data_IF_152368518983
#
_entry.id   IF_152368518983
#
_cell.length_a   1.000
_cell.length_b   1.000
_cell.length_c   1.000
_cell.angle_alpha   90.00
_cell.angle_beta   90.00
_cell.angle_gamma   90.00
#
_symmetry.space_group_name_H-M   'P 1'
#
loop_
_entity.id
_entity.type
_entity.pdbx_description
1 polymer ?
#
# COMPACT_ATOMS: atom_id res chain seq x y z
N UNK A 1 -8.21 13.89 7.92
CA UNK A 1 -8.25 13.64 9.15
C UNK A 1 -7.67 14.57 10.04
N UNK A 2 -6.26 14.86 9.21
CA UNK A 2 -5.30 15.47 9.78
C UNK A 2 -6.03 16.87 9.73
N UNK A 3 -6.71 17.92 8.73
CA UNK A 3 -7.25 18.95 8.38
C UNK A 3 -8.33 19.38 10.14
N UNK A 4 -9.27 18.59 10.30
CA UNK A 4 -9.94 18.49 11.25
C UNK A 4 -9.49 18.64 12.65
N UNK A 5 -8.74 17.52 13.19
CA UNK A 5 -7.51 17.32 13.94
C UNK A 5 -6.76 18.49 14.31
N UNK A 6 -6.50 19.45 13.30
CA UNK A 6 -5.82 20.73 13.46
C UNK A 6 -6.72 21.56 13.76
N UNK A 7 -7.71 21.71 13.39
CA UNK A 7 -8.56 22.50 13.79
C UNK A 7 -9.15 22.99 14.79
N UNK A 8 -9.45 21.61 15.33
CA UNK A 8 -9.83 21.58 16.32
C UNK A 8 -9.05 21.72 17.53
N UNK A 9 -7.64 21.30 17.33
CA UNK A 9 -6.54 21.36 18.18
C UNK A 9 -6.15 23.24 17.90
N UNK A 10 -6.27 23.65 17.31
CA UNK A 10 -6.59 25.28 17.06
C UNK A 10 -7.33 25.86 17.81
N UNK A 11 -8.58 25.52 18.22
CA UNK A 11 -10.03 25.92 18.76
C UNK A 11 -9.52 25.68 20.15
N UNK A 12 -9.27 24.33 20.40
CA UNK A 12 -8.80 24.11 21.89
C UNK A 12 -7.95 24.55 22.23
N UNK A 13 -6.75 25.02 21.51
CA UNK A 13 -5.19 25.89 21.89
C UNK A 13 -5.88 27.39 22.19
N UNK A 14 -6.43 28.04 21.40
CA UNK A 14 -7.71 28.81 21.31
C UNK A 14 -8.38 29.54 22.55
N UNK A 15 -8.98 28.21 22.77
CA UNK A 15 -9.96 28.45 24.17
C UNK A 15 -9.09 28.02 25.53
N UNK A 16 -8.38 27.59 25.97
CA UNK A 16 -7.05 27.61 26.61
C UNK A 16 -6.54 28.39 26.69
N UNK A 17 -5.63 29.10 25.94
CA UNK A 17 -5.17 30.76 25.85
C UNK A 17 -6.12 32.07 26.64
N UNK A 18 -7.34 31.99 26.35
CA UNK A 18 -8.30 32.35 27.23
C UNK A 18 -8.84 32.18 28.81
N UNK A 19 -8.65 30.96 28.94
CA UNK A 19 -9.12 30.59 30.31
C UNK A 19 -8.13 30.98 31.25
N UNK A 20 -8.83 31.66 32.41
CA UNK A 20 -8.23 31.49 33.57
C UNK A 20 -7.61 30.77 34.51
N UNK A 21 -6.58 30.71 35.22
CA UNK A 21 -6.15 29.44 35.98
C UNK A 21 -7.08 28.81 37.05
N UNK A 22 -7.79 27.36 37.06
CA UNK A 22 -8.35 26.88 38.03
C UNK A 22 -10.08 27.71 37.44
N UNK A 23 -10.02 28.42 36.01
CA UNK A 23 -11.47 28.12 35.95
C UNK A 23 -12.49 26.70 35.46
N UNK A 24 -13.79 27.26 35.42
CA UNK A 24 -14.44 26.14 35.32
C UNK A 24 -14.70 25.31 33.91
N UNK A 25 -14.68 24.20 33.79
CA UNK A 25 -14.64 23.40 32.38
C UNK A 25 -15.89 24.11 31.59
N UNK A 26 -14.73 24.51 30.49
CA UNK A 26 -15.83 24.86 29.39
C UNK A 26 -16.38 23.71 27.95
N UNK A 27 -17.80 23.40 28.07
CA UNK A 27 -18.13 22.49 27.68
C UNK A 27 -18.82 22.94 25.82
N UNK A 28 -18.33 22.88 24.98
CA UNK A 28 -18.52 23.12 23.65
C UNK A 28 -19.76 21.97 23.11
N UNK A 29 -21.08 21.93 23.15
CA UNK A 29 -21.30 21.04 22.32
C UNK A 29 -22.29 21.24 21.32
N UNK A 30 -22.55 20.78 20.03
CA UNK A 30 -23.24 20.93 19.19
C UNK A 30 -23.73 19.29 18.58
N UNK A 31 -24.64 19.28 17.84
CA UNK A 31 -25.01 17.84 17.36
C UNK A 31 -24.37 16.96 16.67
N UNK A 32 -22.87 17.17 16.62
CA UNK A 32 -21.93 16.00 15.84
C UNK A 32 -20.67 15.89 16.67
N UNK A 33 -20.83 17.13 17.63
CA UNK A 33 -19.13 17.23 18.47
C UNK A 33 -19.45 17.36 19.84
N UNK A 34 -19.02 17.29 20.69
CA UNK A 34 -18.90 17.48 22.28
C UNK A 34 -17.60 17.66 22.51
N UNK A 35 -16.70 19.30 23.34
CA UNK A 35 -15.70 19.10 23.16
C UNK A 35 -15.98 19.91 24.77
N UNK A 36 -15.14 18.92 25.92
CA UNK A 36 -15.13 19.67 27.15
C UNK A 36 -13.69 20.06 27.51
N UNK A 37 -12.85 21.32 27.47
CA UNK A 37 -11.94 22.18 28.01
C UNK A 37 -11.56 22.14 29.69
N UNK A 38 -10.53 21.66 30.11
CA UNK A 38 -10.27 21.76 31.14
C UNK A 38 -8.70 22.56 31.50
N UNK A 39 -8.72 23.62 32.50
CA UNK A 39 -7.28 24.00 32.79
C UNK A 39 -7.75 24.06 34.26
N UNK A 40 -7.02 22.93 35.01
CA UNK A 40 -6.65 23.17 36.69
C UNK A 40 -5.73 22.60 37.51
N UNK A 41 -5.38 22.74 38.32
CA UNK A 41 -4.06 22.23 39.00
C UNK A 41 -4.04 20.96 39.22
N UNK A 42 -3.01 19.86 39.15
CA UNK A 42 -2.76 18.66 38.78
C UNK A 42 -3.57 18.25 40.65
N UNK A 43 -3.50 18.86 41.59
CA UNK A 43 -4.09 18.09 43.16
C UNK A 43 -4.96 18.30 43.00
N UNK A 44 -6.22 19.34 42.47
CA UNK A 44 -7.68 19.23 41.97
C UNK A 44 -8.10 18.41 40.84
N UNK A 45 -7.22 17.53 40.10
CA UNK A 45 -7.55 16.77 38.98
C UNK A 45 -8.08 15.45 39.07
N UNK A 46 -8.39 14.93 41.05
CA UNK A 46 -8.58 13.79 41.51
C UNK A 46 -10.04 13.45 40.77
N UNK A 47 -10.90 14.56 39.86
CA UNK A 47 -12.02 13.87 39.29
C UNK A 47 -12.36 15.28 38.58
N UNK A 48 -11.63 14.93 37.22
CA UNK A 48 -12.50 15.28 35.42
C UNK A 48 -13.65 14.85 35.71
N UNK A 49 -14.52 14.74 36.28
CA UNK A 49 -15.78 14.71 36.03
C UNK A 49 -17.05 15.50 34.79
N UNK A 50 -16.92 15.75 33.95
CA UNK A 50 -17.41 16.25 33.14
C UNK A 50 -19.41 16.74 33.73
N UNK A 51 -19.77 18.07 33.39
CA UNK A 51 -20.85 18.14 33.87
C UNK A 51 -22.24 16.71 33.89
N UNK A 52 -22.58 16.25 34.57
CA UNK A 52 -23.95 15.20 34.55
C UNK A 52 -25.35 15.31 33.71
N UNK A 53 -24.59 15.99 32.45
CA UNK A 53 -25.54 15.65 31.54
C UNK A 53 -25.43 14.41 30.82
N UNK A 54 -25.94 13.19 31.22
CA UNK A 54 -26.74 11.93 31.08
C UNK A 54 -25.79 11.28 29.88
N UNK A 55 -24.71 11.36 29.05
CA UNK A 55 -24.19 10.96 28.05
C UNK A 55 -22.91 10.35 28.16
N UNK A 56 -21.68 11.50 28.24
CA UNK A 56 -20.20 11.20 28.05
C UNK A 56 -19.37 11.37 29.24
N UNK A 57 -19.01 10.73 29.56
CA UNK A 57 -17.97 10.66 30.91
C UNK A 57 -16.79 10.24 30.29
N UNK A 58 -15.94 11.16 29.71
CA UNK A 58 -14.20 10.89 29.76
C UNK A 58 -13.36 12.09 30.42
N UNK A 59 -12.58 11.38 31.05
CA UNK A 59 -12.04 11.53 32.68
C UNK A 59 -10.52 11.09 32.75
N UNK A 60 -10.16 11.84 33.07
CA UNK A 60 -8.33 11.71 33.84
C UNK A 60 -8.69 11.86 35.43
N UNK A 61 -8.01 10.37 36.23
CA UNK A 61 -7.70 10.06 37.59
C UNK A 61 -6.27 9.90 38.20
N UNK A 62 -5.49 10.64 38.73
CA UNK A 62 -4.87 10.35 39.52
C UNK A 62 -4.61 9.47 40.18
N UNK A 63 -3.82 8.38 40.34
CA UNK A 63 -3.89 7.60 41.18
C UNK A 63 -3.41 7.60 42.51
N UNK A 64 -2.33 8.78 42.66
CA UNK A 64 -2.27 9.50 44.15
C UNK A 64 -1.34 10.80 44.58
N UNK A 65 -1.60 11.79 45.39
CA UNK A 65 -0.92 12.70 45.68
C UNK A 65 0.57 12.41 44.96
N UNK A 66 1.11 11.83 45.03
CA UNK A 66 3.05 12.00 44.65
C UNK A 66 2.62 11.94 43.27
N UNK A 67 1.70 11.29 42.54
CA UNK A 67 1.93 11.54 41.06
C UNK A 67 1.02 13.02 40.68
N UNK A 68 -0.22 13.65 41.59
CA UNK A 68 -0.15 15.05 41.82
C UNK A 68 0.92 16.03 41.79
N UNK A 69 1.64 15.37 42.66
CA UNK A 69 2.96 16.50 43.28
C UNK A 69 4.03 16.22 41.98
N UNK A 70 4.55 15.01 41.09
CA UNK A 70 5.12 14.98 39.92
C UNK A 70 4.34 15.46 39.08
N UNK A 71 3.17 15.59 38.93
CA UNK A 71 2.74 16.56 37.64
C UNK A 71 2.39 18.22 37.99
N UNK A 72 2.76 18.21 39.36
CA UNK A 72 2.20 20.45 39.79
C UNK A 72 3.98 20.76 39.73
N UNK A 73 4.00 21.44 39.26
CA UNK A 73 5.10 22.49 39.22
C UNK A 73 4.56 23.76 39.92
N UNK A 74 5.29 24.61 40.31
CA UNK A 74 4.98 25.71 41.01
C UNK A 74 4.40 26.83 40.59
N UNK A 75 3.72 26.78 39.15
CA UNK A 75 3.38 27.20 38.29
C UNK A 75 2.84 26.41 37.34
N UNK A 76 2.57 25.38 37.64
CA UNK A 76 1.98 24.27 36.64
C UNK A 76 0.70 23.72 36.47
N UNK A 77 0.08 24.17 35.15
CA UNK A 77 -1.38 23.63 35.41
C UNK A 77 -1.17 22.76 34.15
N UNK A 78 -1.85 21.32 34.71
CA UNK A 78 -3.28 20.54 33.62
C UNK A 78 -4.13 21.59 32.55
N UNK A 79 -3.50 21.00 31.46
CA UNK A 79 -4.33 21.42 30.73
C UNK A 79 -5.14 20.05 29.68
N UNK A 80 -6.63 19.73 30.10
CA UNK A 80 -7.01 18.32 29.71
C UNK A 80 -8.10 19.40 28.55
N UNK A 81 -8.24 18.40 27.86
CA UNK A 81 -9.77 18.03 26.48
C UNK A 81 -9.98 16.61 26.22
N UNK A 82 -11.55 16.55 26.30
CA UNK A 82 -12.31 15.42 26.40
C UNK A 82 -13.13 15.98 24.87
N UNK A 83 -12.99 15.30 23.62
CA UNK A 83 -13.36 15.27 22.40
C UNK A 83 -14.22 14.07 22.07
N UNK A 84 -15.65 14.27 22.17
CA UNK A 84 -16.65 13.26 21.53
C UNK A 84 -17.34 13.21 20.26
N UNK A 85 -17.08 12.62 19.34
CA UNK A 85 -17.85 12.85 18.36
C UNK A 85 -19.20 11.92 18.36
N UNK A 86 -20.28 12.90 18.39
CA UNK A 86 -21.38 12.35 18.56
C UNK A 86 -22.21 11.57 16.81
N UNK A 87 -21.27 12.38 16.04
CA UNK A 87 -21.22 11.22 14.24
C UNK A 87 -20.05 11.15 13.79
N UNK A 88 -19.58 10.25 13.81
CA UNK A 88 -18.08 9.34 12.91
C UNK A 88 -18.26 10.58 11.81
N UNK A 89 -16.90 11.49 12.10
CA UNK A 89 -16.84 12.33 10.48
C UNK A 89 -16.03 11.68 9.53
N UNK A 90 -15.68 10.09 9.82
CA UNK A 90 -15.07 9.77 8.70
C UNK A 90 -15.88 8.46 7.95
N UNK A 91 -17.16 8.70 6.93
CA UNK A 91 -17.93 8.14 6.50
C UNK A 91 -17.31 6.57 6.24
N UNK A 92 -16.15 6.41 5.70
CA UNK A 92 -15.54 5.06 5.49
C UNK A 92 -14.54 4.41 6.08
N UNK A 93 -14.59 5.10 8.09
CA UNK A 93 -13.61 4.90 8.63
C UNK A 93 -13.82 3.98 9.91
N UNK A 94 -14.30 2.60 9.55
CA UNK A 94 -13.87 1.62 10.72
C UNK A 94 -13.44 1.58 12.38
N UNK A 95 -12.50 2.72 12.19
CA UNK A 95 -11.44 2.44 13.19
C UNK A 95 -11.59 3.51 14.82
N UNK A 96 -12.21 4.55 14.61
CA UNK A 96 -12.71 5.65 15.72
C UNK A 96 -14.49 5.21 16.33
N UNK A 97 -13.60 4.48 17.45
CA UNK A 97 -15.28 3.95 18.07
C UNK A 97 -14.79 4.77 19.23
N UNK A 98 -14.37 5.50 19.25
CA UNK A 98 -13.99 6.15 21.17
C UNK A 98 -13.96 7.64 21.18
N UNK A 99 -13.97 8.57 22.38
CA UNK A 99 -13.45 9.70 22.50
C UNK A 99 -12.06 10.11 21.79
N UNK A 100 -11.79 11.35 21.79
CA UNK A 100 -10.34 11.69 21.56
C UNK A 100 -10.10 12.35 23.02
N UNK A 101 -8.91 11.92 23.87
CA UNK A 101 -8.40 12.90 24.68
C UNK A 101 -6.86 13.55 24.84
N UNK A 102 -7.29 14.58 25.28
CA UNK A 102 -5.61 15.56 24.86
C UNK A 102 -5.70 15.80 25.87
N UNK A 103 -4.47 15.50 26.32
CA UNK A 103 -3.70 16.11 28.08
C UNK A 103 -2.83 17.05 27.62
N UNK A 104 -2.35 18.31 27.87
CA UNK A 104 -0.87 19.30 27.71
C UNK A 104 -0.49 19.23 29.01
N UNK A 105 0.86 19.36 29.87
CA UNK A 105 1.02 19.78 31.05
C UNK A 105 2.39 20.61 31.14
N UNK A 106 2.13 21.30 31.18
CA UNK A 106 3.05 22.75 31.58
C UNK A 106 4.10 22.84 32.60
N UNK A 107 4.95 22.72 32.54
CA UNK A 107 6.25 22.76 33.51
C UNK A 107 7.59 23.13 33.08
N UNK A 108 8.51 23.14 34.35
CA UNK A 108 9.90 22.97 33.71
C UNK A 108 10.25 21.14 33.55
N UNK A 109 10.27 20.88 32.37
CA UNK A 109 10.06 19.38 32.02
C UNK A 109 11.27 19.11 32.01
N UNK A 110 12.65 19.72 32.33
CA UNK A 110 13.68 19.33 32.68
C UNK A 110 14.18 18.61 33.92
N UNK A 111 13.22 19.29 34.79
CA UNK A 111 13.64 18.78 36.26
C UNK A 111 12.39 17.23 36.59
N UNK A 112 11.02 17.65 36.04
CA UNK A 112 9.66 16.73 35.27
C UNK A 112 10.57 15.87 34.78
N UNK A 113 11.41 15.70 33.69
CA UNK A 113 12.09 14.33 32.92
C UNK A 113 12.78 13.47 34.14
N UNK A 114 13.69 14.29 34.91
CA UNK A 114 14.66 13.64 35.68
C UNK A 114 13.69 12.95 37.09
N UNK A 115 12.55 13.63 37.10
CA UNK A 115 12.17 12.92 38.51
C UNK A 115 11.13 11.56 37.64
N UNK A 116 10.53 11.69 36.91
CA UNK A 116 9.54 10.37 36.06
C UNK A 116 10.39 9.31 35.37
N UNK A 117 11.50 9.47 35.21
CA UNK A 117 12.63 8.37 34.74
C UNK A 117 13.02 7.80 36.18
N UNK A 118 13.01 8.38 37.46
CA UNK A 118 13.51 7.87 38.73
C UNK A 118 12.19 7.49 39.08
N UNK A 119 11.00 7.37 38.92
CA UNK A 119 9.73 6.64 38.73
C UNK A 119 9.20 5.55 38.27
N UNK A 120 9.35 5.60 37.07
CA UNK A 120 9.63 4.56 35.96
C UNK A 120 10.19 3.39 36.41
N UNK A 121 11.39 3.33 36.72
CA UNK A 121 12.14 2.28 37.53
C UNK A 121 11.91 1.60 38.38
N UNK A 122 10.53 1.90 39.20
CA UNK A 122 10.36 1.29 40.72
C UNK A 122 9.00 0.66 40.12
N UNK A 123 7.72 1.19 39.51
CA UNK A 123 6.38 0.83 39.37
C UNK A 123 5.76 -0.19 38.36
N UNK A 124 4.68 -1.09 38.77
CA UNK A 124 3.98 -2.03 37.61
C UNK A 124 2.40 -1.11 38.14
N UNK A 125 2.50 0.37 38.84
CA UNK A 125 1.55 0.46 39.45
C UNK A 125 1.22 1.78 38.68
N UNK A 126 -0.04 2.11 38.40
CA UNK A 126 -0.34 3.33 36.87
C UNK A 126 -0.31 4.53 37.72
N UNK A 127 0.44 5.30 37.20
CA UNK A 127 0.32 6.80 37.81
C UNK A 127 -1.02 7.28 38.07
N UNK A 128 -2.04 7.35 36.35
CA UNK A 128 -2.84 7.89 36.08
C UNK A 128 -3.85 6.82 34.94
N UNK A 129 -4.93 6.86 36.26
CA UNK A 129 -6.25 6.24 34.75
C UNK A 129 -6.66 7.22 33.89
N UNK A 130 -6.91 7.19 32.74
CA UNK A 130 -7.78 7.72 31.52
C UNK A 130 -9.09 6.28 31.04
N UNK A 131 -9.97 7.38 31.52
CA UNK A 131 -11.41 7.13 31.36
C UNK A 131 -11.69 7.32 29.95
N UNK A 132 -11.81 6.36 29.01
CA UNK A 132 -12.52 6.98 27.91
C UNK A 132 -13.74 6.24 27.91
N UNK A 133 -14.81 6.87 26.87
CA UNK A 133 -16.50 6.04 26.57
C UNK A 133 -16.29 5.78 25.55
N UNK A 134 -16.83 4.85 24.71
CA UNK A 134 -17.30 4.54 23.24
C UNK A 134 -18.76 5.28 22.81
N UNK A 135 -18.21 5.94 21.89
CA UNK A 135 -19.64 6.39 20.68
C UNK A 135 -20.78 5.57 20.73
N UNK A 136 -20.52 4.43 21.16
CA UNK A 136 -21.59 3.32 21.00
C UNK A 136 -21.53 2.05 21.96
N UNK A 137 -22.87 1.27 22.54
CA UNK A 137 -22.82 0.38 23.52
C UNK A 137 -21.74 -0.78 22.63
N UNK A 138 -20.66 -1.48 23.00
CA UNK A 138 -20.08 -2.25 22.51
C UNK A 138 -20.39 -3.82 23.08
N UNK A 139 -20.73 -4.80 22.39
CA UNK A 139 -21.23 -6.15 23.35
C UNK A 139 -19.81 -7.20 23.23
N UNK A 140 -19.00 -6.75 24.71
CA UNK A 140 -17.84 -7.53 25.27
C UNK A 140 -18.28 -8.81 25.46
N UNK A 141 -17.69 -9.97 25.11
CA UNK A 141 -17.85 -11.51 25.87
C UNK A 141 -16.98 -10.99 27.49
N UNK A 142 -17.35 -10.78 28.05
CA UNK A 142 -17.26 -11.05 29.18
C UNK A 142 -17.07 -12.28 29.95
N UNK A 143 -17.63 -13.04 29.23
CA UNK A 143 -17.19 -14.57 29.93
C UNK A 143 -16.09 -15.20 29.80
N UNK A 144 -15.05 -14.92 28.95
CA UNK A 144 -13.73 -15.62 28.72
C UNK A 144 -12.81 -14.49 29.14
N UNK A 145 -11.35 -14.77 29.98
CA UNK A 145 -10.59 -13.80 30.40
C UNK A 145 -9.82 -13.33 29.01
N UNK A 146 -9.06 -12.08 28.71
CA UNK A 146 -7.96 -12.08 27.69
C UNK A 146 -7.15 -13.34 27.31
N UNK A 147 -6.56 -14.10 28.36
CA UNK A 147 -5.65 -15.10 28.39
C UNK A 147 -6.60 -15.85 27.51
N UNK A 148 -7.59 -16.45 28.35
CA UNK A 148 -8.48 -17.35 27.68
C UNK A 148 -8.67 -17.15 26.15
N UNK A 149 -9.21 -16.34 25.77
CA UNK A 149 -9.28 -16.27 24.41
C UNK A 149 -7.71 -16.33 23.77
N UNK A 150 -6.97 -16.07 23.87
CA UNK A 150 -5.83 -16.31 23.25
C UNK A 150 -5.60 -17.95 23.44
N UNK A 151 -5.87 -18.28 24.15
CA UNK A 151 -5.33 -20.12 24.08
C UNK A 151 -6.75 -21.02 23.74
N UNK A 152 -8.12 -20.13 23.45
CA UNK A 152 -8.82 -20.81 22.70
C UNK A 152 -9.02 -20.39 21.49
N UNK A 153 -7.87 -19.45 20.66
CA UNK A 153 -8.00 -18.96 19.49
C UNK A 153 -9.45 -18.13 18.89
N UNK A 154 -10.32 -17.78 20.41
CA UNK A 154 -11.62 -17.41 19.76
C UNK A 154 -11.39 -15.97 19.28
N UNK A 155 -12.31 -15.71 17.94
CA UNK A 155 -12.50 -14.41 18.08
C UNK A 155 -13.57 -13.30 19.19
N UNK A 156 -12.47 -12.94 19.83
CA UNK A 156 -12.66 -11.92 20.93
C UNK A 156 -12.37 -10.47 20.69
N UNK A 157 -12.94 -9.48 20.95
CA UNK A 157 -13.00 -8.09 20.77
C UNK A 157 -12.42 -7.07 22.13
N UNK A 158 -10.91 -6.97 22.17
CA UNK A 158 -11.10 -6.15 23.20
C UNK A 158 -10.16 -4.77 22.99
N UNK A 159 -10.74 -3.56 23.92
CA UNK A 159 -10.35 -2.18 23.89
C UNK A 159 -8.39 -2.39 24.00
N UNK A 160 -8.08 -1.58 22.60
CA UNK A 160 -6.86 -0.94 22.88
C UNK A 160 -6.36 0.40 22.86
N UNK A 161 -4.94 0.85 23.63
CA UNK A 161 -4.88 2.10 23.74
C UNK A 161 -4.04 2.56 22.42
N UNK A 162 -4.06 3.38 21.78
CA UNK A 162 -3.16 4.26 20.77
C UNK A 162 -3.11 5.62 20.98
N UNK A 163 -2.14 5.98 20.71
CA UNK A 163 -1.85 7.76 20.84
C UNK A 163 -1.21 8.33 19.06
N UNK A 164 -1.90 9.35 18.75
CA UNK A 164 -1.56 9.94 17.76
C UNK A 164 0.02 9.98 17.50
N UNK A 165 0.50 9.27 16.46
CA UNK A 165 2.19 9.63 16.21
C UNK A 165 2.41 10.96 15.13
N UNK A 166 3.41 11.67 15.09
CA UNK A 166 3.83 12.75 14.93
C UNK A 166 3.96 12.43 13.25
N UNK A 167 3.79 11.42 12.57
CA UNK A 167 3.99 10.73 11.35
C UNK A 167 2.74 11.08 10.91
N UNK A 168 1.59 11.25 11.29
CA UNK A 168 0.09 11.29 11.12
C UNK A 168 -0.19 9.95 11.28
N UNK A 169 0.22 8.65 11.99
CA UNK A 169 -0.32 7.61 12.58
C UNK A 169 -0.56 7.25 13.84
N UNK A 170 -1.20 6.18 13.96
CA UNK A 170 -1.34 5.88 15.78
C UNK A 170 -0.86 5.04 15.50
N UNK A 171 -0.15 4.94 16.86
CA UNK A 171 0.59 3.68 17.65
C UNK A 171 0.25 3.29 19.07
N UNK A 172 0.78 2.34 19.85
CA UNK A 172 0.27 2.03 20.60
C UNK A 172 0.71 2.88 21.75
N UNK A 173 -0.39 2.94 22.74
CA UNK A 173 0.11 3.92 24.21
C UNK A 173 1.50 3.40 24.37
N UNK A 174 2.42 4.36 25.22
CA UNK A 174 3.79 3.73 25.59
C UNK A 174 3.84 3.49 27.24
N UNK A 175 3.26 2.08 26.89
CA UNK A 175 3.45 1.46 28.33
C UNK A 175 1.94 1.49 28.94
N UNK A 176 0.90 2.14 28.68
CA UNK A 176 -0.19 1.71 29.49
C UNK A 176 -0.94 0.33 29.40
N UNK A 177 -1.61 0.04 29.87
CA UNK A 177 -2.40 -0.99 29.92
C UNK A 177 -4.11 -1.02 29.86
N UNK A 178 -4.55 -1.64 29.72
CA UNK A 178 -5.80 -1.87 29.85
C UNK A 178 -6.17 -2.24 31.48
N UNK A 179 -6.77 -1.10 32.21
CA UNK A 179 -7.13 -1.81 33.64
C UNK A 179 -8.79 -2.62 33.77
N UNK A 180 -9.36 -2.31 33.59
CA UNK A 180 -11.05 -1.94 33.22
C UNK A 180 -11.49 -1.89 32.13
N UNK A 181 -12.77 -2.37 31.39
CA UNK A 181 -13.44 -2.00 30.56
C UNK A 181 -14.71 -2.23 30.65
N UNK A 182 -15.97 -2.40 30.32
CA UNK A 182 -16.99 -2.62 30.29
C UNK A 182 -18.01 -2.12 28.98
N UNK A 183 -19.02 -2.62 28.67
CA UNK A 183 -19.75 -2.38 27.38
C UNK A 183 -20.09 -0.37 27.10
N UNK A 184 -19.66 0.14 28.02
CA UNK A 184 -19.92 1.54 27.45
C UNK A 184 -18.66 2.26 27.78
N UNK A 185 -17.57 2.07 28.54
CA UNK A 185 -16.34 2.61 28.50
C UNK A 185 -15.06 1.94 29.14
N UNK A 186 -13.85 2.12 28.39
CA UNK A 186 -12.71 1.35 28.54
C UNK A 186 -11.79 2.19 30.01
N UNK A 187 -11.26 1.72 31.25
CA UNK A 187 -10.11 2.41 31.99
C UNK A 187 -8.70 2.50 31.29
N UNK A 188 -7.97 2.75 31.27
CA UNK A 188 -6.35 2.56 30.66
C UNK A 188 -5.19 2.67 32.04
N UNK A 189 -4.86 1.68 32.54
CA UNK A 189 -4.06 2.39 33.45
C UNK A 189 -2.49 2.94 32.77
N UNK A 190 -1.90 4.23 33.07
CA UNK A 190 -0.64 4.41 32.11
C UNK A 190 0.59 4.77 33.29
N UNK A 191 1.70 4.76 33.29
CA UNK A 191 2.58 4.80 33.77
C UNK A 191 3.10 6.54 33.50
N UNK A 192 3.71 7.34 34.37
CA UNK A 192 3.79 8.48 34.00
C UNK A 192 4.84 9.04 32.33
N UNK A 193 5.52 7.82 32.30
CA UNK A 193 6.84 7.56 31.07
C UNK A 193 5.79 7.92 30.00
N UNK A 194 4.09 7.34 29.80
CA UNK A 194 3.65 7.75 28.86
C UNK A 194 3.09 9.03 28.52
N UNK A 195 3.37 9.95 29.81
CA UNK A 195 3.03 11.59 28.80
C UNK A 195 4.82 11.98 28.39
N UNK A 196 5.77 11.51 28.53
CA UNK A 196 7.33 12.24 28.52
C UNK A 196 7.80 11.38 27.81
N UNK A 197 7.75 10.41 27.37
CA UNK A 197 8.93 9.59 26.21
C UNK A 197 8.73 10.22 24.97
N UNK A 198 8.26 11.37 24.00
CA UNK A 198 8.45 11.38 23.04
C UNK A 198 8.94 12.54 22.34
N UNK A 199 9.87 12.95 23.64
CA UNK A 199 10.93 14.26 23.13
C UNK A 199 12.27 13.72 22.77
N UNK A 200 12.43 12.64 23.10
CA UNK A 200 14.22 12.03 22.62
C UNK A 200 14.41 11.45 21.55
N UNK A 201 13.53 10.79 20.61
CA UNK A 201 13.83 10.09 19.80
C UNK A 201 13.43 10.09 17.84
N UNK A 202 12.96 11.62 17.97
CA UNK A 202 12.81 11.84 16.30
C UNK A 202 13.19 13.73 16.46
N UNK A 203 13.74 13.52 15.33
CA UNK A 203 14.23 14.87 14.82
C UNK A 203 13.15 15.68 14.04
N UNK A 204 12.42 15.53 14.34
CA UNK A 204 11.25 16.29 13.37
C UNK A 204 10.31 16.99 14.25
N UNK A 205 11.13 18.17 14.43
CA UNK A 205 10.42 19.38 14.48
C UNK A 205 9.63 19.89 13.76
N UNK A 206 8.40 19.46 13.81
CA UNK A 206 6.99 20.62 13.25
C UNK A 206 5.96 20.25 12.87
N UNK A 207 4.83 20.27 14.41
CA UNK A 207 3.87 20.80 14.21
C UNK A 207 3.53 20.99 15.50
N UNK A 208 3.29 22.42 15.66
CA UNK A 208 2.93 23.15 16.97
C UNK A 208 3.78 23.16 18.29
N UNK A 209 4.69 23.24 18.63
CA UNK A 209 4.95 23.82 20.07
C UNK A 209 5.66 25.15 19.37
N UNK A 210 4.69 26.19 20.26
CA UNK A 210 5.08 27.68 20.22
C UNK A 210 5.53 27.87 21.56
N UNK A 211 5.40 26.34 22.16
CA UNK A 211 6.18 26.86 23.87
C UNK A 211 7.05 25.95 24.26
N UNK A 212 8.65 26.19 24.27
CA UNK A 212 9.89 25.23 24.76
C UNK A 212 8.87 24.48 25.91
N UNK A 213 8.08 24.89 26.70
CA UNK A 213 7.62 23.94 28.16
C UNK A 213 6.86 23.00 28.36
N UNK A 214 5.90 23.09 27.16
CA UNK A 214 4.43 22.41 26.93
C UNK A 214 4.93 21.02 25.94
N UNK A 215 4.53 19.51 26.74
CA UNK A 215 4.46 17.86 26.56
C UNK A 215 2.93 17.71 25.93
N UNK A 216 2.61 17.79 24.96
CA UNK A 216 1.39 17.80 24.61
C UNK A 216 1.16 15.94 23.74
N UNK A 217 0.31 15.09 24.34
CA UNK A 217 -0.09 13.66 24.11
C UNK A 217 -1.30 13.49 23.58
N UNK A 218 -1.93 12.77 23.14
CA UNK A 218 -3.34 12.63 22.83
C UNK A 218 -3.51 11.13 22.73
N UNK A 219 -4.41 10.72 23.16
CA UNK A 219 -4.95 9.54 23.74
C UNK A 219 -6.22 9.35 22.85
N UNK A 220 -6.75 7.97 22.38
CA UNK A 220 -7.75 7.03 22.01
C UNK A 220 -7.81 5.70 21.87
N UNK A 221 -9.00 5.12 21.81
CA UNK A 221 -9.39 3.53 21.94
C UNK A 221 -9.75 3.27 20.56
N UNK A 222 -8.81 2.20 20.33
CA UNK A 222 -9.44 1.38 19.07
C UNK A 222 -10.01 -0.26 19.80
N UNK A 223 -10.61 -0.45 18.58
CA UNK A 223 -11.01 -1.79 18.96
C UNK A 223 -9.93 -2.94 18.46
N UNK A 224 -9.11 -3.99 19.12
CA UNK A 224 -8.80 -4.85 18.70
C UNK A 224 -9.11 -6.01 18.56
N UNK A 225 -9.21 -7.34 18.14
CA UNK A 225 -9.22 -8.11 17.54
C UNK A 225 -8.56 -9.56 18.21
N UNK A 226 -8.29 -10.15 19.75
CA UNK A 226 -7.59 -10.85 19.85
C UNK A 226 -7.89 -12.46 19.35
N UNK A 227 -7.87 -12.11 18.11
CA UNK A 227 -7.75 -13.28 17.01
C UNK A 227 -6.12 -13.41 17.69
N UNK A 228 -4.98 -14.59 17.51
CA UNK A 228 -3.73 -14.47 17.43
C UNK A 228 -3.41 -13.87 15.96
N UNK A 229 -2.68 -12.60 16.39
CA UNK A 229 -2.10 -12.42 14.93
C UNK A 229 -1.59 -13.85 14.70
N UNK A 230 -2.28 -14.64 13.76
CA UNK A 230 -1.39 -15.56 12.81
C UNK A 230 -0.09 -14.85 12.45
N UNK A 231 0.80 -15.75 13.51
CA UNK A 231 2.58 -15.13 13.45
C UNK A 231 2.91 -14.74 11.82
N UNK A 232 3.00 -13.26 11.62
CA UNK A 232 3.28 -12.86 10.12
C UNK A 232 2.70 -12.38 8.73
N UNK A 233 1.77 -11.72 9.22
CA UNK A 233 0.80 -11.12 8.46
C UNK A 233 1.11 -9.37 9.04
N UNK A 234 2.03 -8.84 9.59
CA UNK A 234 1.72 -7.12 10.18
C UNK A 234 2.11 -6.61 8.19
N UNK A 235 1.17 -5.99 7.93
CA UNK A 235 1.50 -4.75 6.97
C UNK A 235 0.69 -3.75 8.17
N UNK A 236 1.02 -2.65 8.70
CA UNK A 236 2.33 -2.18 8.35
C UNK A 236 3.32 -1.83 9.47
N UNK A 237 4.91 -2.22 9.09
CA UNK A 237 5.74 -1.81 10.43
C UNK A 237 6.57 -3.62 10.62
N UNK A 238 7.97 -2.94 9.72
CA UNK A 238 8.77 -4.03 9.47
C UNK A 238 8.78 -5.04 8.83
N UNK A 239 9.55 -4.72 7.44
CA UNK A 239 9.93 -6.15 6.63
C UNK A 239 11.24 -6.83 7.85
N UNK A 240 11.15 -7.78 8.20
CA UNK A 240 11.98 -8.28 9.28
C UNK A 240 13.12 -9.51 7.84
N UNK A 241 13.76 -8.63 7.54
CA UNK A 241 14.48 -9.38 6.17
C UNK A 241 15.64 -10.20 6.36
N UNK A 242 15.44 -11.34 5.98
CA UNK A 242 15.95 -12.81 6.36
C UNK A 242 17.22 -12.39 5.08
N UNK A 243 17.99 -11.53 5.31
CA UNK A 243 18.79 -11.51 3.98
C UNK A 243 19.49 -12.96 3.54
N UNK A 244 19.60 -13.89 3.42
CA UNK A 244 19.83 -14.70 3.53
C UNK A 244 18.91 -15.63 1.99
N UNK A 245 17.58 -15.97 2.13
CA UNK A 245 16.95 -16.03 0.80
C UNK A 245 16.15 -14.84 0.46
N UNK A 246 16.24 -13.75 0.59
CA UNK A 246 16.03 -12.71 -0.08
C UNK A 246 17.04 -11.79 -0.98
N UNK A 247 18.30 -12.39 -0.91
CA UNK A 247 19.28 -12.25 -1.70
C UNK A 247 19.27 -12.69 -3.42
N UNK A 248 18.87 -13.98 -3.16
CA UNK A 248 18.76 -14.77 -4.58
C UNK A 248 17.15 -14.30 -5.16
N UNK A 249 15.71 -13.71 -4.54
CA UNK A 249 14.72 -12.92 -5.12
C UNK A 249 15.10 -11.34 -5.59
N UNK A 250 15.87 -10.95 -4.89
CA UNK A 250 16.60 -9.20 -5.04
C UNK A 250 17.71 -9.47 -6.18
N UNK A 251 18.26 -10.58 -6.40
CA UNK A 251 19.46 -10.55 -7.51
C UNK A 251 18.61 -10.95 -8.81
N UNK A 252 17.27 -11.48 -8.95
CA UNK A 252 16.37 -12.51 -9.91
C UNK A 252 15.49 -11.01 -10.64
N UNK A 253 15.19 -10.52 -9.18
CA UNK A 253 14.74 -8.87 -9.66
C UNK A 253 15.78 -8.22 -10.39
N UNK A 254 16.30 -7.63 -10.00
CA UNK A 254 17.47 -7.09 -10.46
C UNK A 254 17.92 -6.89 -12.04
N UNK A 255 18.24 -8.55 -12.19
CA UNK A 255 18.68 -9.13 -13.60
C UNK A 255 17.04 -9.11 -14.74
N UNK A 256 16.04 -9.12 -14.14
CA UNK A 256 14.67 -9.18 -14.95
C UNK A 256 14.58 -7.68 -15.11
N UNK A 257 14.31 -6.94 -14.20
CA UNK A 257 14.85 -5.41 -14.73
C UNK A 257 15.39 -4.91 -15.73
N UNK A 258 16.56 -5.25 -15.48
CA UNK A 258 18.01 -4.98 -16.36
C UNK A 258 17.54 -5.44 -17.55
N UNK A 259 17.22 -6.76 -17.59
CA UNK A 259 16.92 -6.80 -19.34
C UNK A 259 15.73 -6.50 -19.76
N UNK A 260 14.64 -5.92 -19.23
CA UNK A 260 12.97 -5.37 -19.52
C UNK A 260 13.74 -4.22 -19.95
N UNK A 261 14.79 -3.52 -18.99
CA UNK A 261 14.97 -1.93 -20.26
C UNK A 261 16.03 -2.01 -20.82
N UNK A 262 16.90 -2.75 -21.30
CA UNK A 262 17.92 -3.05 -22.39
C UNK A 262 16.88 -3.04 -22.98
N UNK A 263 15.99 -4.63 -23.35
CA UNK A 263 15.07 -4.23 -24.63
C UNK A 263 14.32 -3.29 -24.96
N UNK A 264 13.98 -2.01 -24.08
CA UNK A 264 13.25 -1.21 -24.25
C UNK A 264 14.14 -0.17 -24.92
N UNK A 265 15.24 0.04 -24.45
CA UNK A 265 16.16 0.85 -24.69
C UNK A 265 17.19 0.10 -26.29
N UNK A 266 16.79 -1.33 -26.59
CA UNK A 266 17.02 -1.59 -28.01
C UNK A 266 15.92 -1.31 -29.29
N UNK A 267 14.69 -1.65 -28.38
CA UNK A 267 13.34 -1.50 -29.12
C UNK A 267 13.16 0.17 -29.57
N UNK A 268 13.32 1.25 -28.71
CA UNK A 268 13.45 2.45 -28.88
C UNK A 268 14.52 2.89 -30.18
N UNK A 269 15.51 2.39 -30.07
CA UNK A 269 16.59 2.59 -30.63
C UNK A 269 16.58 1.99 -32.06
N UNK A 270 15.57 1.06 -32.37
CA UNK A 270 15.12 0.60 -33.39
C UNK A 270 13.84 1.53 -34.46
N UNK A 271 13.15 1.52 -33.36
CA UNK A 271 11.93 2.62 -33.95
C UNK A 271 12.48 4.14 -34.23
N UNK A 272 13.22 4.12 -33.41
CA UNK A 272 13.74 5.65 -33.94
C UNK A 272 15.11 5.72 -35.83
N UNK A 273 15.54 4.21 -35.77
CA UNK A 273 16.41 4.07 -36.97
C UNK A 273 15.36 3.71 -38.44
N UNK A 274 14.28 3.12 -37.87
CA UNK A 274 13.06 3.03 -38.56
C UNK A 274 12.56 4.48 -39.33
N UNK A 275 12.45 5.59 -38.46
CA UNK A 275 11.81 6.76 -38.78
C UNK A 275 12.75 7.57 -39.36
N UNK A 276 13.96 7.33 -39.16
CA UNK A 276 15.33 7.85 -39.77
C UNK A 276 15.32 7.59 -41.54
N UNK A 277 15.17 6.52 -41.39
CA UNK A 277 14.75 5.93 -42.71
C UNK A 277 13.84 6.02 -43.51
N UNK A 278 12.82 5.86 -43.14
CA UNK A 278 11.38 6.28 -44.00
C UNK A 278 11.55 7.88 -43.98
N UNK A 279 12.22 8.48 -43.41
CA UNK A 279 12.00 9.76 -43.94
C UNK A 279 13.16 9.98 -45.37
N UNK A 280 14.08 9.56 -45.11
CA UNK A 280 15.63 9.61 -46.15
C UNK A 280 14.86 8.92 -47.24
N UNK A 281 14.10 8.12 -47.29
CA UNK A 281 13.17 7.09 -48.55
C UNK A 281 12.59 8.13 -49.19
N UNK A 282 11.87 8.81 -48.19
CA UNK A 282 10.44 9.81 -48.57
C UNK A 282 11.22 11.25 -49.08
N UNK A 283 12.56 11.66 -48.66
CA UNK A 283 13.19 12.47 -48.95
C UNK A 283 13.77 12.53 -50.95
N UNK A 284 14.02 10.69 -50.68
CA UNK A 284 14.88 10.51 -52.21
C UNK A 284 13.69 10.22 -53.21
N UNK A 285 12.36 9.54 -52.67
CA UNK A 285 11.05 9.50 -53.59
C UNK A 285 10.94 11.17 -54.08
N UNK A 286 10.50 11.77 -53.28
CA UNK A 286 10.73 13.27 -53.62
C UNK A 286 11.41 13.78 -54.58
N UNK A 287 12.57 13.92 -54.18
CA UNK A 287 13.81 14.24 -55.31
C UNK A 287 13.80 13.66 -56.55
N UNK A 288 13.35 12.18 -56.58
CA UNK A 288 13.06 11.57 -57.92
C UNK A 288 12.03 12.32 -58.38
N UNK A 289 11.00 12.39 -57.64
CA UNK A 289 9.60 12.82 -58.15
C UNK A 289 10.23 14.41 -58.96
N UNK A 290 10.55 15.31 -58.26
CA UNK A 290 11.27 16.72 -58.66
C UNK A 290 11.98 16.39 -59.64
N UNK A 291 13.37 15.81 -59.72
CA UNK A 291 13.93 15.46 -61.12
C UNK A 291 13.11 15.22 -62.35
N UNK A 292 12.33 14.39 -62.38
CA UNK A 292 11.38 13.78 -63.44
C UNK A 292 10.52 15.16 -63.81
N UNK A 293 9.81 15.73 -63.10
CA UNK A 293 9.40 17.06 -63.27
C UNK A 293 9.78 17.84 -63.86
N UNK A 294 11.48 18.22 -63.55
CA UNK A 294 12.38 19.06 -64.35
C UNK A 294 12.87 18.55 -65.69
N UNK A 295 12.94 17.15 -65.93
CA UNK A 295 13.74 16.88 -67.08
C UNK A 295 12.33 16.46 -68.09
N UNK A 296 11.19 16.45 -67.41
CA UNK A 296 10.25 16.22 -68.80
C UNK A 296 9.38 17.74 -69.11
N UNK A 297 9.29 19.28 -68.45
CA UNK A 297 8.81 20.11 -68.20
C UNK A 297 10.00 20.78 -69.73
N UNK A 298 10.07 20.23 -70.67
CA UNK A 298 10.52 20.94 -72.12
C UNK A 298 8.90 21.89 -72.54
N UNK A 299 8.81 23.00 -72.43
CA UNK A 299 7.91 23.94 -72.71
C UNK A 299 7.22 24.20 -73.89
N UNK A 300 8.17 22.89 -74.90
CA UNK A 300 7.42 23.00 -76.04
C UNK A 300 6.09 22.00 -76.07
N UNK A 301 5.93 21.05 -75.12
CA UNK A 301 5.15 19.89 -75.34
C UNK A 301 3.39 20.56 -74.90
N UNK A 302 3.42 21.59 -73.97
CA UNK A 302 2.22 22.09 -73.83
C UNK A 302 0.80 22.23 -74.72
N UNK A 303 1.50 23.07 -75.99
CA UNK A 303 1.35 23.46 -76.95
C UNK A 303 0.88 22.27 -77.91
N UNK A 304 1.00 20.81 -77.46
CA UNK A 304 0.59 19.85 -78.36
C UNK A 304 -0.54 19.50 -78.31
N UNK A 305 -1.54 19.92 -79.34
CA UNK A 305 -2.89 18.87 -79.27
C UNK A 305 -2.57 17.39 -79.23
N UNK A 306 -2.79 16.49 -78.05
CA UNK A 306 -2.80 15.17 -78.01
C UNK A 306 -4.44 15.17 -77.39
N UNK A 307 -4.52 14.23 -78.54
CA UNK A 307 -6.35 13.55 -78.23
C UNK A 307 -6.32 13.13 -77.10
N UNK A 308 -7.06 13.20 -75.79
CA UNK A 308 -7.91 12.51 -74.97
C UNK A 308 -8.54 11.34 -74.79
N UNK A 309 -8.09 10.28 -75.77
CA UNK A 309 -8.65 8.94 -75.76
C UNK A 309 -7.53 7.99 -75.62
N UNK A 310 -7.94 7.32 -74.60
CA UNK A 310 -7.26 5.78 -74.35
C UNK A 310 -6.49 6.25 -72.78
N UNK A 311 -6.27 6.72 -71.83
CA UNK A 311 -6.00 6.29 -70.55
C UNK A 311 -6.92 5.04 -70.08
N UNK A 312 -6.27 3.89 -70.37
CA UNK A 312 -6.68 2.75 -70.23
C UNK A 312 -7.15 2.40 -68.56
N UNK A 313 -8.50 2.16 -68.08
CA UNK A 313 -8.74 2.28 -67.13
C UNK A 313 -7.61 0.94 -65.98
N UNK A 314 -7.09 0.02 -66.95
CA UNK A 314 -6.45 -1.33 -66.36
C UNK A 314 -5.12 -0.35 -65.67
N UNK A 315 -4.77 0.29 -66.91
CA UNK A 315 -3.15 0.96 -66.32
C UNK A 315 -2.95 1.28 -65.11
N UNK A 316 -4.28 2.32 -64.72
CA UNK A 316 -4.37 3.01 -63.42
C UNK A 316 -4.64 2.37 -62.11
N UNK A 317 -5.54 1.22 -62.83
CA UNK A 317 -6.15 0.02 -61.64
C UNK A 317 -4.94 -0.95 -61.13
N UNK A 318 -3.68 -1.06 -62.52
CA UNK A 318 -2.34 -2.09 -61.85
C UNK A 318 -1.93 -1.15 -60.84
N UNK A 319 -1.82 0.24 -61.19
CA UNK A 319 -0.86 1.39 -60.69
C UNK A 319 -1.51 1.38 -59.49
N UNK A 320 -2.82 1.67 -59.08
CA UNK A 320 -3.41 1.07 -57.91
C UNK A 320 -3.31 -0.48 -57.13
N UNK A 321 -3.25 -0.88 -57.63
CA UNK A 321 -2.95 -2.50 -56.98
C UNK A 321 -1.92 -2.43 -56.49
N UNK A 322 -0.45 -2.08 -57.53
CA UNK A 322 0.43 -2.12 -57.20
C UNK A 322 0.76 -1.41 -56.21
N UNK A 323 0.49 -0.18 -55.88
CA UNK A 323 0.41 0.82 -54.67
C UNK A 323 -0.01 0.09 -53.15
N UNK A 324 -1.48 -0.61 -53.07
CA UNK A 324 -1.90 -1.32 -52.32
C UNK A 324 -1.26 -2.18 -52.00
N UNK A 325 -0.96 -3.78 -52.85
CA UNK A 325 -0.22 -4.82 -52.63
C UNK A 325 1.03 -4.42 -53.02
N UNK A 326 1.56 -4.39 -51.31
CA UNK A 326 3.34 -4.32 -51.76
C UNK A 326 3.42 -5.61 -51.78
N UNK A 327 4.14 -5.74 -53.69
CA UNK A 327 4.81 -7.21 -53.96
C UNK A 327 5.60 -8.33 -53.63
N UNK A 328 5.93 -7.62 -52.46
CA UNK A 328 7.15 -8.19 -51.56
C UNK A 328 7.13 -9.89 -50.90
N UNK A 329 5.94 -10.06 -50.99
CA UNK A 329 4.93 -11.39 -50.20
C UNK A 329 4.12 -11.99 -51.26
N UNK A 330 4.39 -11.94 -52.41
CA UNK A 330 3.19 -12.75 -53.12
C UNK A 330 4.11 -13.35 -54.44
N UNK A 331 5.17 -12.98 -55.21
CA UNK A 331 5.87 -13.30 -56.22
C UNK A 331 7.16 -14.07 -55.93
N UNK A 332 7.46 -15.27 -56.40
CA UNK A 332 8.58 -16.35 -56.57
C UNK A 332 9.35 -16.67 -55.50
N UNK A 333 9.14 -17.74 -54.78
CA UNK A 333 10.15 -18.53 -53.79
C UNK A 333 9.10 -20.28 -54.22
N UNK A 334 10.24 -21.05 -55.17
CA UNK A 334 9.28 -22.14 -55.63
C UNK A 334 9.89 -23.35 -55.58
N UNK A 335 10.62 -22.95 -53.65
CA UNK A 335 10.71 -24.42 -52.80
C UNK A 335 10.70 -24.24 -51.42
N UNK A 336 10.22 -24.98 -51.16
CA UNK A 336 9.20 -24.93 -49.79
C UNK A 336 10.02 -25.54 -48.70
N UNK A 337 10.91 -25.05 -48.36
CA UNK A 337 11.90 -25.07 -47.43
C UNK A 337 11.21 -25.25 -46.56
N UNK A 338 11.66 -26.17 -45.53
CA UNK A 338 11.22 -26.01 -44.10
C UNK A 338 11.90 -24.97 -43.22
N UNK A 339 13.25 -24.33 -43.65
CA UNK A 339 13.50 -23.10 -43.15
C UNK A 339 12.63 -21.35 -43.48
N UNK A 340 11.88 -21.87 -44.93
CA UNK A 340 11.06 -20.92 -45.24
C UNK A 340 9.28 -21.32 -44.78
N UNK A 341 9.61 -21.99 -44.31
CA UNK A 341 8.10 -22.19 -43.45
C UNK A 341 8.51 -21.61 -42.27
N UNK A 342 9.07 -22.17 -41.25
CA UNK A 342 9.89 -21.46 -40.22
C UNK A 342 9.95 -20.16 -39.95
N UNK A 343 10.84 -19.26 -40.71
CA UNK A 343 11.02 -17.67 -40.59
C UNK A 343 9.30 -17.19 -41.34
N UNK A 344 8.61 -17.84 -42.34
CA UNK A 344 7.13 -17.45 -42.02
C UNK A 344 6.35 -17.36 -41.26
N UNK A 345 6.21 -18.77 -40.19
CA UNK A 345 5.69 -19.01 -39.29
C UNK A 345 6.59 -17.99 -37.91
N UNK A 346 7.71 -17.69 -38.12
CA UNK A 346 8.30 -16.61 -36.92
C UNK A 346 8.26 -15.31 -37.38
N UNK A 347 7.69 -15.06 -38.73
CA UNK A 347 7.77 -13.36 -39.13
C UNK A 347 5.82 -13.17 -39.09
N UNK A 348 5.25 -14.46 -38.93
CA UNK A 348 3.97 -13.65 -38.02
C UNK A 348 3.41 -14.21 -37.09
N UNK A 349 4.13 -14.72 -36.22
CA UNK A 349 3.58 -15.27 -34.67
C UNK A 349 3.76 -13.84 -34.25
N UNK A 350 3.06 -13.15 -33.05
CA UNK A 350 2.67 -11.98 -32.30
C UNK A 350 3.93 -11.81 -31.92
N UNK A 351 4.50 -12.79 -31.29
CA UNK A 351 5.83 -12.35 -30.30
C UNK A 351 7.09 -13.01 -30.92
N UNK A 352 7.44 -13.64 -31.91
CA UNK A 352 8.64 -13.19 -32.72
C UNK A 352 8.45 -12.27 -33.81
N UNK A 353 7.08 -12.13 -34.11
CA UNK A 353 7.27 -11.47 -35.52
C UNK A 353 8.24 -9.96 -34.89
N UNK A 354 8.09 -9.25 -33.36
CA UNK A 354 8.93 -8.17 -32.97
C UNK A 354 10.52 -8.18 -33.55
N UNK A 355 11.08 -9.37 -33.71
CA UNK A 355 12.93 -9.84 -34.31
C UNK A 355 12.95 -9.58 -36.19
N UNK A 356 11.54 -10.34 -36.23
CA UNK A 356 12.03 -10.42 -37.70
C UNK A 356 11.27 -10.00 -39.51
N UNK A 357 10.18 -9.03 -38.38
CA UNK A 357 9.28 -8.61 -39.55
C UNK A 357 9.19 -6.95 -38.96
N UNK A 358 9.73 -6.20 -39.50
CA UNK A 358 9.52 -4.91 -39.31
C UNK A 358 7.96 -4.48 -40.33
N UNK A 359 7.07 -4.63 -39.56
CA UNK A 359 5.74 -4.53 -39.83
C UNK A 359 5.31 -2.96 -39.22
N UNK A 360 4.95 -2.59 -40.47
CA UNK A 360 4.32 -1.38 -40.25
C UNK A 360 3.10 -0.36 -39.53
N UNK A 361 2.48 -1.64 -38.79
CA UNK A 361 1.12 -1.03 -38.15
C UNK A 361 1.55 -0.53 -37.05
N UNK A 362 2.66 -1.14 -36.37
CA UNK A 362 2.85 -0.98 -34.61
C UNK A 362 4.28 -0.37 -34.27
N UNK A 363 4.89 0.47 -34.11
CA UNK A 363 5.99 0.81 -33.43
C UNK A 363 6.51 -0.66 -32.25
N UNK A 364 8.14 -0.88 -32.82
CA UNK A 364 8.76 -1.77 -31.86
C UNK A 364 8.70 -1.85 -30.46
N UNK A 365 8.81 -0.77 -30.02
CA UNK A 365 8.22 -0.49 -28.50
C UNK A 365 6.81 -0.44 -27.91
N UNK A 366 5.53 -0.36 -28.74
CA UNK A 366 4.79 -0.81 -28.20
C UNK A 366 4.63 -2.12 -27.84
N UNK A 367 5.47 -3.07 -29.19
CA UNK A 367 5.04 -4.44 -29.23
C UNK A 367 5.92 -4.93 -27.77
N UNK A 368 7.16 -4.41 -27.67
CA UNK A 368 7.92 -4.96 -26.66
C UNK A 368 7.34 -4.77 -25.03
N UNK A 369 6.74 -3.71 -24.99
CA UNK A 369 5.70 -3.15 -23.77
C UNK A 369 4.49 -4.35 -23.57
N UNK A 370 3.76 -4.53 -24.48
CA UNK A 370 2.81 -5.58 -24.78
C UNK A 370 3.36 -6.95 -24.30
N UNK A 371 4.24 -7.45 -25.13
CA UNK A 371 5.19 -8.77 -24.28
C UNK A 371 5.53 -8.31 -22.84
N UNK A 372 6.62 -7.47 -22.64
CA UNK A 372 6.84 -7.11 -20.82
C UNK A 372 5.69 -6.90 -20.31
N UNK A 373 4.71 -6.64 -20.60
CA UNK A 373 3.59 -6.49 -19.31
C UNK A 373 2.74 -8.16 -19.88
N UNK A 374 2.25 -8.80 -20.32
CA UNK A 374 1.94 -10.27 -20.67
C UNK A 374 3.12 -11.05 -19.63
N UNK A 375 4.38 -11.07 -19.99
CA UNK A 375 5.19 -11.71 -18.98
C UNK A 375 5.35 -11.29 -17.62
N UNK A 376 5.28 -10.02 -17.18
CA UNK A 376 5.26 -9.09 -15.62
C UNK A 376 4.06 -9.98 -14.91
N UNK A 377 2.38 -10.01 -15.81
CA UNK A 377 1.83 -10.53 -15.47
C UNK A 377 1.36 -11.74 -15.05
N UNK A 378 2.25 -12.77 -16.19
CA UNK A 378 2.09 -14.50 -15.45
C UNK A 378 2.83 -14.58 -14.72
N UNK A 379 3.94 -13.81 -14.39
CA UNK A 379 4.89 -14.02 -13.10
C UNK A 379 4.34 -13.30 -11.80
N UNK A 380 4.11 -12.19 -11.93
CA UNK A 380 2.70 -11.73 -10.86
C UNK A 380 1.67 -12.61 -10.17
N UNK A 381 0.67 -13.36 -11.26
CA UNK A 381 0.06 -14.17 -10.66
C UNK A 381 0.57 -15.43 -10.65
N UNK A 382 1.33 -15.99 -11.19
CA UNK A 382 2.17 -17.14 -11.26
C UNK A 382 2.12 -17.24 -8.90
N UNK A 383 3.77 -15.70 -8.79
CA UNK A 383 3.83 -15.76 -7.45
C UNK A 383 2.16 -15.53 -6.45
N UNK A 384 1.52 -14.81 -6.89
CA UNK A 384 0.06 -14.54 -5.99
C UNK A 384 -0.56 -16.22 -5.31
N UNK A 385 -0.45 -16.89 -7.06
CA UNK A 385 -1.01 -18.38 -7.09
C UNK A 385 -0.30 -19.07 -6.01
N UNK A 386 1.21 -19.22 -6.37
CA UNK A 386 2.06 -19.82 -5.02
C UNK A 386 1.97 -19.35 -3.96
N UNK A 387 2.28 -17.74 -3.71
CA UNK A 387 2.03 -17.31 -2.02
C UNK A 387 0.86 -17.63 -1.46
N UNK A 388 -0.72 -18.22 -2.41
CA UNK A 388 -2.06 -18.46 -2.08
C UNK A 388 -1.97 -19.95 -1.88
N UNK A 389 -1.71 -20.69 -2.30
CA UNK A 389 -2.00 -21.88 -2.35
C UNK A 389 -0.35 -22.54 -0.97
N UNK A 390 0.53 -21.95 -1.34
CA UNK A 390 1.64 -23.13 -0.29
C UNK A 390 2.13 -21.65 0.28
N UNK A 391 1.74 -20.98 1.08
CA UNK A 391 2.03 -19.98 1.88
C UNK A 391 2.98 -20.42 3.08
N UNK A 392 4.45 -19.96 2.96
CA UNK A 392 5.64 -19.69 3.86
C UNK A 392 5.53 -19.16 5.26
N UNK A 393 4.45 -19.65 5.94
CA UNK A 393 3.75 -18.97 7.55
C UNK A 393 4.41 -18.84 8.68
N UNK A 394 5.51 -19.92 8.13
CA UNK A 394 6.70 -20.71 9.56
C UNK A 394 5.96 -21.48 10.43
N UNK A 395 4.46 -21.88 10.21
CA UNK A 395 3.62 -22.16 11.24
C UNK A 395 4.37 -23.93 11.25
N UNK A 396 4.69 -24.47 9.94
CA UNK A 396 5.38 -25.85 9.92
C UNK A 396 5.80 -26.16 10.76
N UNK A 397 7.55 -25.24 11.18
CA UNK A 397 8.40 -25.12 12.23
C UNK A 397 8.54 -25.16 13.47
N UNK A 398 7.26 -24.59 13.49
CA UNK A 398 6.54 -24.88 15.06
C UNK A 398 6.03 -25.88 15.85
N UNK A 399 5.76 -27.24 14.67
CA UNK A 399 5.56 -28.33 15.25
C UNK A 399 6.59 -29.31 15.46
N UNK A 400 6.59 -29.53 16.88
CA UNK A 400 7.60 -30.78 17.68
C UNK A 400 6.75 -31.77 17.72
N UNK A 401 5.86 -32.30 16.86
CA UNK A 401 5.46 -33.33 17.27
C UNK A 401 5.09 -33.82 15.77
N UNK A 402 5.39 -35.45 15.55
CA UNK A 402 4.86 -35.98 14.14
C UNK A 402 3.20 -35.73 13.82
N UNK A 403 2.93 -36.29 14.73
CA UNK A 403 0.99 -36.00 14.74
C UNK A 403 0.74 -34.29 14.33
N UNK A 404 0.75 -33.57 14.79
CA UNK A 404 0.51 -32.27 15.20
C UNK A 404 1.01 -31.74 13.88
N UNK A 405 2.17 -32.38 13.16
CA UNK A 405 2.75 -31.64 11.55
C UNK A 405 1.63 -32.10 10.93
N UNK A 406 1.04 -33.10 11.10
CA UNK A 406 -0.06 -33.69 9.93
C UNK A 406 -1.54 -33.16 9.69
N UNK A 407 -1.83 -32.90 11.01
CA UNK A 407 -2.67 -31.90 11.44
C UNK A 407 -3.65 -30.86 10.05
N UNK A 408 -2.33 -29.90 9.88
CA UNK A 408 -2.72 -28.96 8.68
C UNK A 408 -2.95 -29.52 7.20
N UNK A 409 -3.62 -29.32 6.71
CA UNK A 409 -4.32 -29.24 5.38
C UNK A 409 -4.08 -28.18 4.44
N UNK A 410 -3.48 -28.59 3.21
CA UNK A 410 -3.79 -27.58 2.53
C UNK A 410 -4.82 -27.16 1.87
N UNK A 411 -5.46 -26.03 1.64
CA UNK A 411 -6.82 -25.52 1.52
C UNK A 411 -7.08 -25.87 0.23
N UNK A 412 -6.29 -26.43 -0.49
CA UNK A 412 -6.72 -26.23 -2.08
C UNK A 412 -6.65 -27.72 -2.60
N UNK A 413 -5.12 -28.48 -2.26
CA UNK A 413 -5.20 -29.37 -3.06
C UNK A 413 -5.19 -30.86 -2.35
N UNK A 414 -6.01 -30.56 -0.70
CA UNK A 414 -6.33 -31.29 0.22
C UNK A 414 -5.42 -32.45 0.83
N UNK A 415 -4.16 -31.94 0.39
CA UNK A 415 -2.45 -32.53 0.90
C UNK A 415 -2.38 -32.34 1.94
N UNK A 416 -0.98 -32.48 2.75
CA UNK A 416 -1.00 -32.21 4.12
C UNK A 416 -0.05 -30.67 3.81
N UNK A 417 0.03 -30.00 4.47
CA UNK A 417 0.34 -28.62 4.22
C UNK A 417 2.06 -28.47 4.44
N UNK A 418 2.13 -29.33 5.88
CA UNK A 418 3.26 -29.71 6.37
C UNK A 418 4.05 -30.72 6.07
N UNK A 419 5.52 -31.53 6.44
CA UNK A 419 5.92 -32.87 6.12
C UNK A 419 7.09 -33.18 6.99
N UNK A 420 7.25 -34.19 7.52
CA UNK A 420 7.81 -34.37 8.71
C UNK A 420 9.35 -34.88 8.21
N UNK A 421 10.54 -34.36 8.17
CA UNK A 421 11.80 -34.66 7.81
C UNK A 421 12.70 -35.29 9.13
N UNK A 422 12.87 -36.88 9.02
CA UNK A 422 13.81 -36.97 9.69
C UNK A 422 14.87 -36.59 9.14
N UNK A 423 16.17 -36.41 10.21
CA UNK A 423 17.51 -36.28 10.26
C UNK A 423 17.87 -37.91 10.51
N UNK A 424 18.65 -38.47 9.43
CA UNK A 424 19.10 -39.54 9.78
C UNK A 424 20.21 -39.55 10.29
N UNK A 425 21.06 -38.20 10.52
CA UNK A 425 22.04 -38.57 11.12
C UNK A 425 21.64 -38.35 12.70
N UNK A 426 21.07 -37.45 13.12
CA UNK A 426 20.78 -37.29 14.72
C UNK A 426 19.45 -37.84 15.08
N UNK A 427 18.48 -38.61 14.53
CA UNK A 427 17.05 -39.16 14.65
C UNK A 427 16.31 -38.42 15.23
N UNK A 428 16.79 -36.78 15.22
CA UNK A 428 15.50 -36.15 15.51
C UNK A 428 14.88 -35.91 14.25
N UNK A 429 13.56 -35.38 14.20
CA UNK A 429 12.67 -34.94 13.24
C UNK A 429 12.48 -33.36 13.02
N UNK A 430 11.90 -33.17 11.72
CA UNK A 430 11.94 -31.37 12.48
C UNK A 430 10.78 -31.58 11.21
N UNK A 431 9.45 -30.93 11.42
CA UNK A 431 8.45 -30.30 10.76
C UNK A 431 8.43 -29.16 9.19
N UNK A 432 8.71 -29.22 8.53
CA UNK A 432 8.86 -28.64 7.30
C UNK A 432 7.92 -28.31 6.40
N UNK A 433 7.63 -27.14 5.98
CA UNK A 433 7.01 -27.42 4.45
C UNK A 433 6.79 -28.09 3.31
N UNK A 434 5.90 -29.19 3.25
CA UNK A 434 5.68 -29.78 2.18
C UNK A 434 5.67 -28.69 0.43
N UNK A 435 6.91 -29.42 0.34
CA UNK A 435 7.18 -28.69 -1.15
C UNK A 435 6.12 -28.76 -2.26
N UNK A 436 4.84 -27.81 -2.85
CA UNK A 436 4.94 -27.75 -4.61
C UNK A 436 5.39 -29.30 -5.23
N UNK A 437 4.25 -30.27 -5.28
CA UNK A 437 4.10 -31.56 -6.39
C UNK A 437 4.74 -30.97 -7.80
N UNK A 438 6.26 -31.08 -7.68
CA UNK A 438 6.36 -30.97 -9.58
C UNK A 438 6.34 -31.87 -10.59
N UNK A 439 4.93 -32.37 -10.79
CA UNK A 439 3.56 -33.29 -11.68
C UNK A 439 3.75 -32.87 -12.41
N UNK A 440 3.70 -32.87 -13.76
CA UNK A 440 3.94 -32.20 -15.65
C UNK A 440 2.25 -31.79 -14.96
N UNK A 441 1.33 -32.98 -14.60
CA UNK A 441 -0.32 -32.14 -14.82
C UNK A 441 -0.05 -31.11 -14.09
N UNK A 442 0.12 -30.75 -13.05
CA UNK A 442 -0.07 -30.37 -11.83
C UNK A 442 0.83 -28.62 -12.51
N UNK A 443 1.82 -28.87 -12.78
CA UNK A 443 2.60 -27.25 -13.60
C UNK A 443 1.51 -27.30 -14.32
N UNK A 444 0.86 -27.79 -15.67
CA UNK A 444 0.10 -27.67 -16.48
C UNK A 444 -1.10 -26.56 -16.29
N UNK A 445 -1.79 -27.27 -15.22
CA UNK A 445 -3.29 -26.65 -14.37
C UNK A 445 -2.58 -25.83 -14.11
N UNK A 446 -2.13 -25.41 -13.54
CA UNK A 446 -1.63 -23.99 -12.69
C UNK A 446 -1.26 -23.31 -14.27
N UNK A 447 -0.54 -23.51 -14.83
CA UNK A 447 -0.12 -22.57 -16.17
C UNK A 447 -1.55 -22.32 -16.89
N UNK A 448 -1.99 -22.96 -17.21
CA UNK A 448 -3.48 -22.83 -17.97
C UNK A 448 -4.61 -21.84 -17.20
N UNK A 449 -4.54 -22.26 -15.83
CA UNK A 449 -5.08 -21.33 -14.71
C UNK A 449 -4.84 -19.71 -15.12
N UNK A 450 -3.64 -19.45 -14.87
CA UNK A 450 -2.98 -18.13 -14.87
C UNK A 450 -3.34 -17.70 -16.00
N UNK A 451 -2.59 -18.21 -17.27
CA UNK A 451 -3.47 -18.05 -18.61
C UNK A 451 -4.53 -17.44 -18.50
N UNK A 452 -5.85 -18.63 -18.23
CA UNK A 452 -7.19 -17.92 -18.23
C UNK A 452 -7.15 -16.75 -17.46
N UNK A 453 -6.63 -16.70 -16.24
CA UNK A 453 -6.72 -15.09 -15.36
C UNK A 453 -6.60 -14.39 -16.00
N UNK A 454 -4.68 -14.30 -16.86
CA UNK A 454 -4.01 -13.15 -17.00
C UNK A 454 -4.79 -12.51 -18.02
N UNK A 455 -6.01 -13.17 -19.48
CA UNK A 455 -6.22 -13.08 -20.96
C UNK A 455 -7.14 -11.28 -20.42
N UNK A 456 -7.85 -11.32 -19.72
CA UNK A 456 -9.24 -10.22 -19.53
C UNK A 456 -8.19 -8.73 -19.32
N UNK A 457 -7.11 -9.41 -18.31
CA UNK A 457 -5.96 -7.97 -17.95
C UNK A 457 -5.21 -7.31 -19.42
N UNK A 458 -4.97 -8.78 -19.92
CA UNK A 458 -4.14 -7.87 -21.15
C UNK A 458 -4.67 -7.50 -21.87
N UNK A 459 -6.03 -8.01 -22.44
CA UNK A 459 -7.14 -6.89 -23.45
C UNK A 459 -7.67 -6.01 -22.34
N UNK A 460 -7.83 -5.96 -21.42
CA UNK A 460 -7.86 -4.17 -20.30
C UNK A 460 -6.22 -3.35 -21.40
N UNK A 461 -5.30 -3.78 -20.86
CA UNK A 461 -3.94 -3.05 -21.21
C UNK A 461 -3.65 -3.00 -22.43
N UNK A 462 -4.18 -3.64 -23.57
CA UNK A 462 -3.60 -3.42 -24.96
C UNK A 462 -5.14 -2.78 -25.44
N UNK A 463 -5.93 -3.01 -25.08
CA UNK A 463 -7.05 -1.30 -25.31
C UNK A 463 -6.61 0.07 -24.57
N UNK A 464 -6.09 0.15 -23.77
CA UNK A 464 -5.92 1.19 -22.89
C UNK A 464 -4.56 1.51 -23.98
N UNK A 465 -3.42 0.92 -24.37
CA UNK A 465 -1.96 1.24 -25.26
C UNK A 465 -2.29 1.67 -26.80
N UNK A 466 -3.45 1.24 -27.09
CA UNK A 466 -4.28 1.35 -28.73
C UNK A 466 -5.27 2.85 -28.18
N UNK A 467 -5.29 3.14 -27.57
CA UNK A 467 -6.80 4.55 -27.26
C UNK A 467 -6.00 5.04 -26.54
N UNK A 468 -5.36 5.63 -25.56
CA UNK A 468 -4.40 6.15 -24.90
C UNK A 468 -3.19 6.53 -25.75
N UNK A 469 -2.35 5.09 -25.36
CA UNK A 469 -0.76 5.69 -25.88
C UNK A 469 -0.68 5.84 -27.68
N UNK A 470 -1.63 5.13 -28.37
CA UNK A 470 -1.42 5.48 -30.05
C UNK A 470 -1.97 6.68 -30.68
N UNK A 471 -2.84 7.21 -29.80
CA UNK A 471 -3.61 8.75 -30.15
C UNK A 471 -2.66 9.62 -30.06
N UNK A 472 -2.36 10.11 -31.36
CA UNK A 472 -1.31 10.92 -32.09
C UNK A 472 -1.90 12.39 -31.08
N UNK A 473 -0.92 12.75 -30.70
CA UNK A 473 -2.04 14.38 -29.99
C UNK A 473 -2.25 15.05 -30.55
N UNK A 474 -4.04 15.28 -30.82
CA UNK A 474 -3.85 16.52 -31.73
C UNK A 474 -3.94 17.71 -31.43
N UNK A 475 -3.42 18.61 -31.85
CA UNK A 475 -2.87 19.92 -31.08
C UNK A 475 -4.26 21.31 -31.30
N UNK A 476 -5.18 20.82 -31.63
CA UNK A 476 -6.43 21.29 -31.65
C UNK A 476 -7.64 21.50 -30.74
N UNK A 477 -7.26 20.91 -29.87
CA UNK A 477 -8.41 21.11 -28.70
C UNK A 477 -7.08 22.12 -27.28
#
# INVERSE_FOLDING_TARGET
SEALNLAVSKIISGVLQTMAEGEEPVVFANSQLEVSIYKTLPTNLTELATPQTSAVNSYLELAGNTTAESLSSASGYVEASALVWLTNPYPNSAVLESSLFRIEVFGDLAEQRRRTQEFARNGSEAAFYIVEQFTAVKDFNFSLTLDQAFAQNANFTYPSCVQYAADGGYEACGGCWVSTYTNTNVTFGCPLSALVTRAATTSDRRVLQTSTDSELVQFSTVLANAMSPIDGIPFPGGFEINWGVQKIVLSFLSTLTFIIVLGFIIARRTDNREREESVEEKHEKRAARFNKYTSDVYYDDIFADKDFNEVSVVAVMDQYLDSIMVASNLSEQPDASWAAIFTTLLQHHKYTALFFAPTQNFNCTLRWTSITMAFLLNLFLDTVFFGVFYPDNENCEDYQTQETCFEPNNRVSYTRLCDWNVNESTGVGSCGINKPPRTFVFLILIVLLVVVISIPFQVAYDYLLVQVCMRRPRFED
#
